data_IF_519866952396
#
_entry.id   IF_519866952396
#
_cell.length_a   1.000
_cell.length_b   1.000
_cell.length_c   1.000
_cell.angle_alpha   90.00
_cell.angle_beta   90.00
_cell.angle_gamma   90.00
#
_symmetry.space_group_name_H-M   'P 1'
#
loop_
_entity.id
_entity.type
_entity.pdbx_description
1 polymer ?
#
# COMPACT_ATOMS: atom_id res chain seq x y z
N UNK A 1 2.66 6.63 -30.75
CA UNK A 1 3.32 6.32 -29.52
C UNK A 1 2.64 5.16 -28.93
N UNK A 2 3.25 4.22 -27.90
CA UNK A 2 2.42 3.32 -27.35
C UNK A 2 3.12 3.28 -25.92
N UNK A 3 2.67 2.98 -24.88
CA UNK A 3 2.92 3.07 -23.70
C UNK A 3 4.08 1.66 -23.55
N UNK A 4 5.04 1.26 -22.90
CA UNK A 4 5.46 0.11 -22.73
C UNK A 4 5.28 -0.40 -21.43
N UNK A 5 4.29 -0.23 -20.37
CA UNK A 5 3.27 -0.42 -19.63
C UNK A 5 1.83 0.34 -19.15
N UNK A 6 0.74 -0.67 -18.77
CA UNK A 6 -0.35 0.33 -18.56
C UNK A 6 -1.17 -0.66 -17.26
N UNK A 7 -1.65 0.35 -16.43
CA UNK A 7 -2.29 -0.36 -15.04
C UNK A 7 -3.83 -0.57 -15.76
N UNK A 8 -4.32 -1.89 -16.50
CA UNK A 8 -5.99 -2.00 -16.57
C UNK A 8 -7.06 -1.42 -15.76
N UNK A 9 -8.03 -1.22 -16.06
CA UNK A 9 -9.44 -0.78 -15.17
C UNK A 9 -10.37 -2.05 -15.56
N UNK A 10 -11.29 -2.82 -14.83
CA UNK A 10 -10.60 -3.16 -13.75
C UNK A 10 -9.56 -3.24 -13.59
N UNK A 11 -9.18 -3.20 -11.64
CA UNK A 11 -7.78 -3.69 -11.37
C UNK A 11 -6.21 -3.13 -10.78
N UNK A 12 -6.28 -1.86 -11.77
CA UNK A 12 -5.64 -1.38 -11.37
C UNK A 12 -4.75 -0.42 -10.23
N UNK A 13 -4.96 0.86 -10.18
CA UNK A 13 -4.93 1.79 -9.02
C UNK A 13 -5.84 1.58 -7.39
N UNK A 14 -7.21 1.30 -7.84
CA UNK A 14 -8.18 0.89 -6.93
C UNK A 14 -7.48 0.02 -6.02
N UNK A 15 -7.35 -1.39 -6.30
CA UNK A 15 -6.35 -2.68 -5.11
C UNK A 15 -5.57 -1.45 -4.42
N UNK A 16 -4.45 -0.74 -4.95
CA UNK A 16 -3.34 -0.36 -4.42
C UNK A 16 -3.75 0.16 -3.43
N UNK A 17 -4.94 1.78 -3.72
CA UNK A 17 -5.32 2.56 -2.84
C UNK A 17 -5.60 1.74 -1.56
N UNK A 18 -5.87 0.99 -1.60
CA UNK A 18 -6.79 0.35 -0.59
C UNK A 18 -5.84 -0.24 0.39
N UNK A 19 -4.98 -1.16 0.09
CA UNK A 19 -3.61 -1.77 0.38
C UNK A 19 -3.06 -0.36 0.65
N UNK A 20 -2.65 0.38 0.25
CA UNK A 20 -1.49 1.38 0.99
C UNK A 20 -2.12 1.98 2.23
N UNK A 21 -3.82 2.31 2.10
CA UNK A 21 -3.99 2.90 3.06
C UNK A 21 -4.33 2.07 4.36
N UNK A 22 -4.50 0.55 4.09
CA UNK A 22 -4.03 -0.39 5.29
C UNK A 22 -2.72 -0.44 5.87
N UNK A 23 -1.95 -0.32 5.13
CA UNK A 23 -0.33 -0.29 5.23
C UNK A 23 0.18 0.69 6.20
N UNK A 24 -0.31 1.81 6.06
CA UNK A 24 0.25 2.74 6.54
C UNK A 24 -0.69 3.45 8.05
N UNK A 25 -1.57 2.94 7.81
CA UNK A 25 -3.14 2.45 9.48
C UNK A 25 -2.20 1.69 9.98
N UNK A 26 -2.32 0.14 9.41
CA UNK A 26 -1.18 -0.62 10.55
C UNK A 26 0.33 -0.09 11.09
N UNK A 27 0.71 0.61 10.37
CA UNK A 27 2.29 0.86 10.53
C UNK A 27 2.59 2.38 12.03
N UNK A 28 1.21 3.06 11.91
CA UNK A 28 0.58 4.35 12.32
C UNK A 28 0.08 3.71 14.27
N UNK A 29 -0.56 2.26 14.04
CA UNK A 29 -1.13 1.76 14.72
C UNK A 29 0.16 1.17 15.94
N UNK A 30 1.32 0.67 15.34
CA UNK A 30 2.02 -0.21 16.15
C UNK A 30 3.18 0.86 16.43
N UNK A 31 3.59 1.83 15.74
CA UNK A 31 3.60 3.47 16.16
C UNK A 31 3.15 4.12 17.80
N UNK A 32 2.21 4.21 17.58
CA UNK A 32 1.14 4.37 18.97
C UNK A 32 1.30 3.68 19.61
N UNK A 33 1.29 2.08 19.81
CA UNK A 33 0.84 1.13 20.62
C UNK A 33 2.53 0.86 20.63
N UNK A 34 3.38 1.26 20.57
CA UNK A 34 5.31 0.52 20.87
C UNK A 34 5.12 -0.57 20.50
N UNK A 35 4.41 -1.38 19.37
CA UNK A 35 4.90 -2.29 18.68
C UNK A 35 5.89 -2.21 17.52
N UNK A 36 6.30 -3.68 17.38
CA UNK A 36 7.10 -3.49 16.18
C UNK A 36 6.27 -3.53 14.83
N UNK A 37 7.22 -2.37 13.78
CA UNK A 37 6.78 -2.38 12.33
C UNK A 37 6.67 -3.49 11.81
N UNK A 38 5.33 -3.82 11.08
CA UNK A 38 5.40 -5.10 10.08
C UNK A 38 6.77 -5.08 9.01
N UNK A 39 7.68 -6.26 8.87
CA UNK A 39 8.44 -5.67 8.19
C UNK A 39 8.07 -6.11 6.84
N UNK A 40 8.91 -5.45 5.41
CA UNK A 40 8.19 -5.16 4.05
C UNK A 40 6.77 -4.76 3.72
N UNK A 41 6.23 -4.30 4.90
CA UNK A 41 4.80 -3.77 4.40
C UNK A 41 5.03 -2.25 4.18
N UNK A 42 6.00 -1.39 4.66
CA UNK A 42 6.50 -0.12 4.56
C UNK A 42 7.67 0.32 3.44
N UNK A 43 8.47 0.87 3.18
CA UNK A 43 9.03 1.10 2.88
C UNK A 43 10.11 1.99 3.83
#
# INVERSE_FOLDING_TARGET
>A
ERAGAITPVPGGVGPMTIACLLANTLTAACRANKLPEPEGLTV
#
